data_IF_622407492467
#
_entry.id   IF_622407492467
#
_cell.length_a   1.000
_cell.length_b   1.000
_cell.length_c   1.000
_cell.angle_alpha   90.00
_cell.angle_beta   90.00
_cell.angle_gamma   90.00
#
_symmetry.space_group_name_H-M   'P 1'
#
loop_
_entity.id
_entity.type
_entity.pdbx_description
1 polymer ?
#
# COMPACT_ATOMS: atom_id res chain seq x y z
N UNK A 1 17.49 6.85 15.51
CA UNK A 1 16.72 5.69 15.69
C UNK A 1 16.54 5.49 16.40
N UNK A 2 15.22 5.26 17.66
CA UNK A 2 14.59 5.08 18.62
C UNK A 2 14.07 3.40 18.47
N UNK A 3 15.40 2.48 19.29
CA UNK A 3 15.23 1.03 19.11
C UNK A 3 14.03 0.17 19.36
N UNK A 4 13.00 0.73 19.51
CA UNK A 4 11.40 0.32 19.18
C UNK A 4 11.02 0.10 17.88
N UNK A 5 11.60 1.30 17.33
CA UNK A 5 11.27 1.41 15.41
C UNK A 5 11.99 0.55 14.91
N UNK A 6 13.44 0.29 15.26
CA UNK A 6 14.14 -0.67 14.39
C UNK A 6 13.98 -1.98 14.75
N UNK A 7 13.13 -2.67 15.72
CA UNK A 7 12.81 -3.47 16.08
C UNK A 7 11.36 -3.63 15.19
N UNK A 8 10.41 -2.76 15.32
CA UNK A 8 9.04 -2.71 14.72
C UNK A 8 8.95 -2.65 13.35
N UNK A 9 10.44 -2.11 12.73
CA UNK A 9 10.13 -2.56 11.07
C UNK A 9 11.86 -3.42 10.88
N UNK A 10 11.81 -4.56 11.37
CA UNK A 10 12.89 -5.08 11.22
C UNK A 10 12.91 -6.12 9.97
N UNK A 11 11.63 -6.29 9.76
CA UNK A 11 11.01 -7.13 8.49
C UNK A 11 12.08 -6.44 7.12
N UNK A 12 11.83 -5.17 7.12
CA UNK A 12 11.76 -4.27 6.15
C UNK A 12 13.37 -3.98 5.90
N UNK A 13 14.55 -4.14 6.59
CA UNK A 13 15.37 -4.14 7.06
C UNK A 13 16.09 -5.39 6.43
N UNK A 14 15.34 -6.42 6.49
CA UNK A 14 15.70 -7.62 5.99
C UNK A 14 15.69 -8.10 4.54
N UNK A 15 14.50 -7.24 4.43
CA UNK A 15 13.77 -7.66 2.90
C UNK A 15 15.14 -6.61 2.21
N UNK A 16 15.19 -5.78 2.24
CA UNK A 16 15.80 -4.42 1.89
C UNK A 16 17.40 -4.95 2.09
N UNK A 17 18.29 -5.39 3.00
CA UNK A 17 19.79 -5.93 2.75
C UNK A 17 19.88 -7.00 2.33
N UNK A 18 18.76 -8.11 2.72
CA UNK A 18 19.00 -9.20 1.41
C UNK A 18 18.69 -9.19 0.23
N UNK A 19 18.04 -8.11 -0.38
CA UNK A 19 17.95 -7.82 -1.63
C UNK A 19 18.77 -7.03 -2.31
N UNK A 20 19.76 -6.28 -1.55
CA UNK A 20 20.58 -5.41 -1.77
C UNK A 20 21.93 -6.48 -2.02
N UNK A 21 22.19 -7.49 -1.19
CA UNK A 21 23.05 -8.68 -0.73
C UNK A 21 23.33 -9.04 -1.99
N UNK A 22 21.63 -9.51 -2.04
CA UNK A 22 21.56 -10.74 -3.52
C UNK A 22 21.82 -10.04 -4.92
N UNK A 23 21.74 -8.66 -5.02
CA UNK A 23 21.82 -8.31 -6.59
C UNK A 23 23.70 -7.69 -6.35
N UNK A 24 24.41 -7.75 -5.32
CA UNK A 24 25.98 -7.49 -5.40
C UNK A 24 26.42 -8.78 -5.68
N UNK A 25 25.56 -9.69 -5.56
CA UNK A 25 26.04 -11.53 -5.19
C UNK A 25 26.53 -11.96 -6.59
N UNK A 26 25.28 -11.08 -7.68
CA UNK A 26 24.82 -11.67 -8.94
C UNK A 26 26.15 -11.56 -9.87
N UNK A 27 26.75 -12.41 -10.78
CA UNK A 27 27.97 -12.25 -11.79
C UNK A 27 27.18 -11.35 -12.93
N UNK A 28 27.76 -10.21 -13.01
CA UNK A 28 27.40 -9.41 -14.20
C UNK A 28 26.22 -8.02 -13.75
N UNK A 29 25.63 -8.25 -12.58
CA UNK A 29 25.32 -6.75 -11.75
C UNK A 29 26.35 -5.50 -11.57
N UNK A 30 26.21 -4.59 -11.69
CA UNK A 30 27.42 -3.45 -11.23
C UNK A 30 26.40 -2.33 -11.04
N UNK A 31 27.30 -1.77 -10.23
CA UNK A 31 26.10 -0.04 -9.56
C UNK A 31 25.47 -0.08 -8.95
N UNK A 32 25.59 -1.24 -7.99
CA UNK A 32 24.07 -1.06 -7.02
C UNK A 32 24.30 0.28 -6.11
N UNK A 33 23.28 1.35 -6.63
CA UNK A 33 22.63 2.49 -5.72
C UNK A 33 21.78 2.97 -5.00
N UNK A 34 21.66 3.03 -3.50
CA UNK A 34 20.63 2.94 -2.99
C UNK A 34 20.77 4.57 -2.64
N UNK A 35 19.72 5.40 -2.39
CA UNK A 35 19.33 6.67 -2.34
C UNK A 35 19.53 6.48 -1.00
N UNK A 36 19.84 7.76 -0.17
CA UNK A 36 19.65 8.00 1.27
C UNK A 36 18.29 8.28 1.31
N UNK A 37 17.62 7.81 3.01
CA UNK A 37 16.22 8.13 3.00
C UNK A 37 16.16 8.43 4.52
N UNK A 38 15.58 9.72 5.05
CA UNK A 38 15.64 9.61 6.77
C UNK A 38 13.98 9.27 6.95
N UNK A 39 14.01 8.55 7.85
CA UNK A 39 12.47 7.93 8.33
C UNK A 39 11.56 9.24 8.30
N UNK A 40 10.03 9.01 7.91
CA UNK A 40 9.13 10.47 8.31
C UNK A 40 8.72 10.26 9.49
N UNK A 41 8.01 11.32 9.92
CA UNK A 41 7.74 11.64 11.49
C UNK A 41 6.27 11.34 11.28
N UNK A 42 5.69 10.90 12.69
CA UNK A 42 4.27 10.79 12.62
C UNK A 42 3.08 12.23 12.17
N UNK A 43 4.05 13.39 12.39
CA UNK A 43 3.32 14.72 12.61
C UNK A 43 3.17 14.56 11.15
N UNK A 44 4.54 14.42 10.08
CA UNK A 44 4.02 14.67 8.51
C UNK A 44 3.20 13.62 7.79
N UNK A 45 3.22 12.45 8.27
CA UNK A 45 2.31 11.45 8.09
C UNK A 45 0.84 12.17 8.61
N UNK A 46 0.31 12.79 9.59
CA UNK A 46 -0.94 13.15 9.85
C UNK A 46 -1.23 14.70 8.96
N UNK A 47 -0.12 15.43 8.93
CA UNK A 47 -0.12 16.30 7.49
C UNK A 47 -0.53 16.29 6.41
N UNK A 48 0.09 15.18 5.52
CA UNK A 48 -0.43 14.37 4.76
C UNK A 48 -2.14 13.87 4.83
N UNK A 49 -2.46 13.12 5.82
CA UNK A 49 -3.83 12.28 5.63
C UNK A 49 -3.98 14.08 5.73
N UNK A 50 -4.28 15.03 6.94
CA UNK A 50 -5.26 16.04 6.55
C UNK A 50 -5.55 16.46 5.36
N UNK A 51 -4.41 16.89 4.66
CA UNK A 51 -4.13 17.57 3.53
C UNK A 51 -4.73 16.69 2.66
N UNK A 52 -4.96 15.00 2.64
CA UNK A 52 -5.77 14.69 1.65
C UNK A 52 -7.03 13.55 2.17
N UNK A 53 -7.55 14.89 3.38
CA UNK A 53 -8.89 13.92 3.75
C UNK A 53 -10.11 13.77 2.70
N UNK A 54 -10.70 12.57 2.73
CA UNK A 54 -10.99 11.70 3.78
C UNK A 54 -9.79 10.21 3.77
N UNK A 55 -8.86 10.86 2.66
CA UNK A 55 -8.00 9.53 3.15
C UNK A 55 -6.90 9.06 3.82
N UNK A 56 -6.38 8.38 4.60
CA UNK A 56 -5.58 7.73 5.48
C UNK A 56 -4.67 6.83 4.45
N UNK A 57 -3.09 7.17 4.81
CA UNK A 57 -2.36 6.20 4.85
C UNK A 57 -2.63 4.44 4.71
N UNK A 58 -2.42 3.49 4.35
CA UNK A 58 -2.42 2.21 5.11
C UNK A 58 -1.55 1.79 6.01
N UNK A 59 -1.76 0.97 7.04
CA UNK A 59 -0.88 0.71 8.27
C UNK A 59 0.32 -0.01 7.33
N UNK A 60 0.25 -0.43 6.42
CA UNK A 60 1.88 -1.04 5.86
C UNK A 60 2.50 -0.15 5.14
N UNK A 61 1.89 0.41 4.48
CA UNK A 61 2.18 2.36 3.99
C UNK A 61 3.07 3.18 5.00
N UNK A 62 2.44 3.01 5.87
CA UNK A 62 2.76 4.07 7.37
C UNK A 62 3.91 3.44 7.38
N UNK A 63 4.25 2.20 8.13
CA UNK A 63 5.17 1.34 8.01
C UNK A 63 6.14 1.43 7.45
N UNK A 64 6.06 1.69 6.41
CA UNK A 64 7.52 1.83 4.91
C UNK A 64 7.93 3.28 4.80
N UNK A 65 6.95 4.15 5.35
CA UNK A 65 7.33 5.68 6.00
C UNK A 65 8.39 5.97 7.06
N UNK A 66 7.81 5.12 8.21
CA UNK A 66 8.67 5.20 9.63
C UNK A 66 10.02 5.08 9.37
N UNK A 67 10.21 3.77 8.12
CA UNK A 67 11.12 3.17 7.99
C UNK A 67 12.36 3.91 7.24
N UNK A 68 11.46 4.39 5.84
CA UNK A 68 12.61 4.75 5.11
C UNK A 68 11.22 6.08 3.98
N UNK A 69 11.53 7.21 4.28
CA UNK A 69 10.83 7.96 2.97
C UNK A 69 10.88 8.12 1.53
N UNK A 70 10.20 7.00 1.03
CA UNK A 70 10.48 6.53 -0.34
C UNK A 70 11.24 5.49 -0.36
N UNK A 71 11.93 4.99 -1.57
CA UNK A 71 12.88 4.22 -2.17
C UNK A 71 13.40 4.30 -3.53
N UNK A 72 14.89 4.62 -3.47
CA UNK A 72 15.40 4.16 -4.95
C UNK A 72 16.49 3.42 -4.85
N UNK A 73 16.55 2.22 -5.57
CA UNK A 73 17.50 0.99 -5.72
C UNK A 73 17.65 1.49 -7.37
N UNK A 74 18.60 1.98 -7.90
CA UNK A 74 18.97 1.46 -9.38
C UNK A 74 20.63 0.39 -9.56
N UNK A 75 20.05 -0.38 -10.85
CA UNK A 75 21.16 -1.36 -10.41
C UNK A 75 21.50 -1.53 -12.70
N UNK A 76 22.49 -1.42 -12.60
CA UNK A 76 23.19 -2.11 -13.73
C UNK A 76 23.45 -3.29 -14.41
N UNK A 77 23.80 -4.20 -15.29
CA UNK A 77 24.64 -5.09 -16.16
C UNK A 77 25.63 -4.99 -16.66
N UNK A 78 26.86 -5.33 -16.56
CA UNK A 78 27.71 -4.91 -17.58
C UNK A 78 27.75 -6.29 -18.35
N UNK A 79 27.65 -6.33 -19.61
CA UNK A 79 27.63 -7.50 -20.83
C UNK A 79 28.49 -6.94 -21.91
N UNK A 80 29.88 -7.47 -21.72
CA UNK A 80 31.35 -7.72 -22.52
C UNK A 80 31.43 -6.00 -22.69
N UNK A 81 31.90 -5.49 -21.22
CA UNK A 81 32.14 -3.71 -21.18
C UNK A 81 31.23 -2.98 -21.53
N UNK A 82 29.80 -3.57 -21.85
CA UNK A 82 28.87 -2.31 -21.65
C UNK A 82 28.13 -2.12 -20.61
N UNK A 83 28.14 -0.98 -19.93
CA UNK A 83 26.99 -1.01 -18.64
C UNK A 83 25.65 -0.48 -18.89
N UNK A 84 24.52 -1.40 -18.74
CA UNK A 84 23.32 -1.36 -19.26
C UNK A 84 22.62 -0.92 -18.35
N UNK A 85 21.66 -0.30 -18.04
CA UNK A 85 20.53 -0.13 -16.87
C UNK A 85 19.37 -1.09 -16.96
N UNK A 86 19.29 -2.07 -15.94
CA UNK A 86 18.44 -3.43 -16.42
C UNK A 86 17.12 -2.87 -14.78
N UNK A 87 17.55 -2.51 -13.62
CA UNK A 87 16.61 -2.46 -12.66
C UNK A 87 16.09 -0.88 -12.10
N UNK A 88 14.98 -0.87 -11.65
CA UNK A 88 15.19 0.26 -10.63
C UNK A 88 14.02 -0.27 -9.87
N UNK A 89 14.01 -0.11 -8.36
CA UNK A 89 12.95 -0.53 -7.34
C UNK A 89 12.58 0.92 -7.11
N UNK A 90 11.42 1.36 -7.18
CA UNK A 90 10.89 3.02 -6.41
C UNK A 90 9.81 3.26 -5.63
N UNK A 91 10.06 3.90 -4.40
CA UNK A 91 8.30 4.60 -4.02
C UNK A 91 8.90 5.90 -3.88
N UNK A 92 7.72 6.69 -3.77
CA UNK A 92 8.09 8.14 -4.10
C UNK A 92 7.95 8.18 -2.53
N UNK A 93 9.06 9.57 -2.44
CA UNK A 93 9.34 10.33 -0.80
C UNK A 93 6.96 10.23 -0.15
N UNK A 94 6.80 10.58 0.96
CA UNK A 94 5.59 11.39 1.14
C UNK A 94 5.21 12.57 0.58
N UNK A 95 6.50 14.16 0.29
CA UNK A 95 6.15 14.73 -0.26
C UNK A 95 5.70 14.51 -1.76
N UNK A 96 6.23 13.52 -2.31
CA UNK A 96 5.90 13.28 -3.70
C UNK A 96 5.34 12.09 -3.99
N UNK A 97 4.27 11.88 -3.38
CA UNK A 97 2.90 11.33 -2.76
C UNK A 97 2.02 11.44 -3.55
N UNK A 98 1.74 12.53 -4.93
CA UNK A 98 0.96 13.20 -5.13
C UNK A 98 -0.29 12.72 -6.00
N UNK A 99 -1.46 13.59 -5.90
CA UNK A 99 -2.58 12.95 -6.70
C UNK A 99 -2.19 12.93 -7.97
N UNK A 100 -3.05 11.84 -8.76
CA UNK A 100 -3.21 11.87 -9.87
C UNK A 100 -4.25 11.90 -10.48
N UNK A 101 -4.05 12.40 -11.81
CA UNK A 101 -5.76 12.56 -12.33
C UNK A 101 -5.97 11.65 -13.12
N UNK A 102 -7.11 11.43 -13.00
CA UNK A 102 -8.00 9.87 -13.84
C UNK A 102 -9.10 10.53 -14.47
N UNK A 103 -8.90 9.79 -15.89
CA UNK A 103 -9.92 10.34 -16.69
C UNK A 103 -10.77 9.33 -16.65
N UNK A 104 -12.07 9.63 -15.83
CA UNK A 104 -12.80 8.57 -15.23
C UNK A 104 -13.77 8.33 -16.28
N UNK A 105 -14.40 6.89 -16.64
CA UNK A 105 -15.15 6.81 -17.84
C UNK A 105 -16.21 6.16 -16.77
N UNK A 106 -17.34 5.29 -17.54
CA UNK A 106 -18.02 4.24 -17.33
C UNK A 106 -17.76 3.10 -17.03
N UNK A 107 -17.47 2.58 -17.72
CA UNK A 107 -16.32 1.11 -17.89
C UNK A 107 -15.25 1.11 -16.96
N UNK A 108 -14.68 1.69 -16.71
CA UNK A 108 -13.35 1.97 -15.58
C UNK A 108 -13.95 1.70 -14.23
N UNK A 109 -14.99 2.71 -14.23
CA UNK A 109 -15.18 2.83 -12.70
C UNK A 109 -16.46 1.68 -12.43
N UNK A 110 -16.87 1.19 -13.27
CA UNK A 110 -17.61 -0.38 -13.17
C UNK A 110 -16.20 -1.39 -12.72
N UNK A 111 -15.02 -1.05 -13.54
CA UNK A 111 -14.66 -2.03 -13.60
C UNK A 111 -13.39 -2.16 -11.78
N UNK A 112 -13.23 -0.85 -11.60
CA UNK A 112 -13.01 -0.22 -9.90
C UNK A 112 -13.75 -0.63 -9.15
N UNK A 113 -15.11 -0.55 -9.33
CA UNK A 113 -16.17 -0.81 -7.82
C UNK A 113 -16.32 -2.67 -8.01
N UNK A 114 -15.82 -3.24 -9.00
CA UNK A 114 -15.57 -4.55 -9.15
C UNK A 114 -14.82 -5.31 -7.83
N UNK A 115 -13.69 -4.12 -7.73
CA UNK A 115 -12.37 -5.17 -7.12
C UNK A 115 -12.70 -4.56 -5.35
N UNK A 116 -13.39 -3.40 -5.22
CA UNK A 116 -13.71 -2.95 -4.35
C UNK A 116 -15.29 -3.10 -3.63
N UNK A 117 -15.14 -4.37 -3.80
CA UNK A 117 -16.81 -4.85 -3.63
C UNK A 117 -17.18 -5.00 -2.15
N UNK A 118 -18.21 -4.17 -1.43
CA UNK A 118 -18.58 -4.09 -0.24
C UNK A 118 -19.18 -5.51 0.27
N UNK A 119 -18.75 -5.65 1.19
CA UNK A 119 -19.38 -7.68 1.94
C UNK A 119 -20.56 -6.48 2.34
N UNK A 120 -21.63 -6.72 1.98
CA UNK A 120 -22.58 -6.25 2.81
C UNK A 120 -23.66 -7.29 3.27
N UNK A 121 -22.89 -8.57 3.79
CA UNK A 121 -23.50 -9.81 4.28
C UNK A 121 -23.26 -9.22 5.86
N UNK A 122 -24.03 -8.67 6.36
CA UNK A 122 -24.45 -8.97 7.25
C UNK A 122 -25.08 -10.14 7.72
N UNK A 123 -24.67 -11.08 8.10
CA UNK A 123 -24.51 -12.25 8.46
C UNK A 123 -24.79 -12.10 9.90
N UNK A 124 -26.75 -11.77 10.19
CA UNK A 124 -27.26 -11.81 11.53
C UNK A 124 -27.43 -13.48 11.72
N UNK A 125 -25.78 -14.18 12.46
CA UNK A 125 -25.95 -15.28 13.36
C UNK A 125 -26.76 -15.43 14.63
N UNK A 126 -27.75 -15.04 14.62
CA UNK A 126 -29.08 -15.89 15.61
C UNK A 126 -28.47 -17.67 15.39
N UNK A 127 -27.60 -18.04 16.40
CA UNK A 127 -27.99 -19.11 16.71
C UNK A 127 -26.81 -19.78 17.18
N UNK A 128 -26.48 -19.30 18.72
CA UNK A 128 -25.59 -20.25 19.46
C UNK A 128 -26.40 -19.88 20.94
N UNK A 129 -27.41 -20.67 21.31
CA UNK A 129 -27.72 -20.36 22.92
C UNK A 129 -28.00 -22.25 22.85
N UNK A 130 -27.03 -23.03 22.94
CA UNK A 130 -27.96 -24.08 23.95
C UNK A 130 -26.55 -24.82 25.01
N UNK A 131 -26.03 -24.51 26.23
CA UNK A 131 -25.64 -25.14 27.25
C UNK A 131 -24.17 -25.73 27.25
N UNK A 132 -23.75 -25.15 28.22
CA UNK A 132 -22.95 -25.97 29.42
C UNK A 132 -22.74 -25.32 30.43
N UNK A 133 -23.47 -25.23 31.70
CA UNK A 133 -22.66 -24.77 32.71
C UNK A 133 -22.40 -26.26 33.64
N UNK A 134 -20.96 -26.08 34.01
CA UNK A 134 -20.99 -26.53 35.19
C UNK A 134 -19.78 -26.14 36.01
N UNK A 135 -19.22 -25.21 36.64
CA UNK A 135 -18.91 -25.37 37.74
C UNK A 135 -17.84 -23.83 38.50
N UNK A 136 -18.48 -23.02 39.20
CA UNK A 136 -17.77 -22.10 40.10
C UNK A 136 -16.60 -22.83 40.74
N UNK A 137 -15.40 -22.43 41.57
CA UNK A 137 -15.40 -20.99 42.44
C UNK A 137 -14.08 -20.92 42.19
N UNK A 138 -13.91 -19.39 43.05
CA UNK A 138 -12.42 -18.54 43.66
C UNK A 138 -11.32 -17.91 42.67
N UNK A 139 -11.73 -17.04 42.26
CA UNK A 139 -10.87 -15.67 43.23
C UNK A 139 -9.88 -14.57 42.30
N UNK A 140 -10.14 -13.48 42.16
CA UNK A 140 -8.81 -12.46 41.95
C UNK A 140 -8.81 -12.23 40.53
N UNK A 141 -9.21 -10.97 40.05
CA UNK A 141 -8.77 -9.98 39.33
C UNK A 141 -7.69 -9.81 38.33
N UNK A 142 -7.82 -9.97 37.43
CA UNK A 142 -6.85 -9.25 36.63
C UNK A 142 -7.06 -8.87 35.19
N UNK A 143 -7.74 -8.19 34.85
CA UNK A 143 -8.65 -7.64 33.45
C UNK A 143 -8.00 -6.62 33.03
N UNK A 144 -6.47 -5.54 33.18
CA UNK A 144 -6.28 -4.81 31.77
C UNK A 144 -5.87 -5.41 31.14
N UNK A 145 -5.86 -5.11 29.71
CA UNK A 145 -5.20 -5.43 28.63
C UNK A 145 -5.78 -6.40 27.47
N UNK A 146 -6.79 -5.60 26.62
CA UNK A 146 -7.04 -5.70 25.49
C UNK A 146 -8.97 -6.07 25.52
N UNK A 147 -8.99 -4.69 24.92
CA UNK A 147 -10.42 -4.46 24.01
C UNK A 147 -10.38 -2.72 23.94
N UNK A 148 -9.42 -2.76 23.20
CA UNK A 148 -9.80 -1.45 22.18
C UNK A 148 -10.44 -1.74 20.86
N UNK A 149 -11.77 -1.83 21.23
CA UNK A 149 -12.54 -2.16 19.89
C UNK A 149 -13.02 -0.64 18.94
N UNK A 150 -12.44 -0.71 17.99
CA UNK A 150 -13.61 0.41 16.98
C UNK A 150 -14.01 1.41 17.81
N UNK A 151 -13.77 2.52 17.22
CA UNK A 151 -13.94 3.57 17.91
C UNK A 151 -14.70 4.10 16.19
N UNK A 152 -15.81 3.86 15.78
CA UNK A 152 -16.36 4.06 15.15
C UNK A 152 -17.54 5.34 15.10
N UNK A 153 -17.13 6.81 15.07
CA UNK A 153 -18.17 7.70 15.13
C UNK A 153 -19.29 7.70 14.60
N UNK A 154 -20.55 7.07 15.19
CA UNK A 154 -21.97 7.18 14.94
C UNK A 154 -22.51 8.59 14.82
N UNK A 155 -21.63 9.83 14.21
CA UNK A 155 -22.70 10.98 14.07
C UNK A 155 -22.28 11.57 12.64
N UNK A 156 -22.46 10.88 11.95
CA UNK A 156 -22.41 11.26 10.64
C UNK A 156 -23.60 10.70 9.90
N UNK A 157 -24.61 11.72 9.25
CA UNK A 157 -25.93 11.10 9.10
C UNK A 157 -25.94 11.03 7.76
N UNK A 158 -25.81 9.72 6.97
CA UNK A 158 -25.88 9.08 6.09
C UNK A 158 -27.42 8.44 5.25
N UNK A 159 -28.07 9.42 4.90
CA UNK A 159 -29.57 8.79 4.06
C UNK A 159 -29.07 8.22 2.89
N UNK A 160 -29.37 6.90 2.75
CA UNK A 160 -29.42 6.42 2.11
C UNK A 160 -30.51 6.38 0.87
N UNK A 161 -30.11 7.23 0.12
CA UNK A 161 -30.75 7.22 -1.94
C UNK A 161 -30.34 8.65 -2.03
N UNK A 162 -29.73 8.37 -3.29
CA UNK A 162 -29.09 9.25 -4.38
C UNK A 162 -27.93 9.42 -4.27
N UNK A 163 -26.88 8.66 -4.70
CA UNK A 163 -25.50 9.62 -5.58
C UNK A 163 -24.74 8.88 -6.25
N UNK A 164 -25.18 8.13 -7.35
CA UNK A 164 -24.11 7.88 -8.45
C UNK A 164 -23.75 9.35 -8.90
N UNK A 165 -22.93 10.05 -8.23
CA UNK A 165 -22.62 11.71 -8.85
C UNK A 165 -21.24 11.65 -8.79
N UNK A 166 -20.51 11.99 -10.36
CA UNK A 166 -19.49 12.83 -10.48
C UNK A 166 -19.60 14.18 -10.47
N UNK A 167 -19.29 14.46 -8.94
CA UNK A 167 -18.64 15.94 -8.60
C UNK A 167 -18.39 15.69 -7.26
N UNK A 168 -17.55 14.96 -6.45
CA UNK A 168 -17.07 14.78 -5.19
C UNK A 168 -16.63 13.17 -5.08
N UNK A 169 -15.45 13.17 -5.78
CA UNK A 169 -14.81 12.30 -6.11
C UNK A 169 -14.10 10.46 -5.38
N UNK A 170 -15.32 9.83 -5.39
CA UNK A 170 -14.93 8.29 -4.75
C UNK A 170 -14.05 8.15 -4.92
N UNK A 171 -13.00 8.15 -5.69
CA UNK A 171 -11.79 7.39 -6.33
C UNK A 171 -11.01 8.50 -6.02
N UNK A 172 -9.78 8.38 -5.33
CA UNK A 172 -8.54 9.05 -5.93
C UNK A 172 -7.13 8.18 -5.85
N UNK A 173 -6.43 8.55 -6.78
CA UNK A 173 -5.41 8.09 -6.97
C UNK A 173 -3.63 9.10 -6.78
N UNK A 174 -2.68 8.20 -5.78
CA UNK A 174 -1.54 8.79 -6.08
C UNK A 174 -0.63 7.85 -6.45
N UNK A 175 0.70 8.92 -6.88
CA UNK A 175 1.43 8.13 -7.72
C UNK A 175 3.22 7.48 -6.59
N UNK A 176 2.73 6.16 -6.44
CA UNK A 176 3.87 5.20 -5.92
C UNK A 176 5.10 5.46 -6.89
N UNK A 177 4.94 4.83 -7.81
CA UNK A 177 5.81 4.77 -8.93
C UNK A 177 5.94 5.41 -10.40
N UNK A 178 6.62 6.55 -10.98
CA UNK A 178 6.60 6.50 -12.44
C UNK A 178 7.38 6.03 -13.31
N UNK A 179 6.90 4.88 -13.54
CA UNK A 179 8.04 3.92 -14.17
C UNK A 179 8.57 4.22 -16.14
N UNK A 180 9.13 5.88 -15.88
CA UNK A 180 9.52 6.14 -17.35
C UNK A 180 8.89 5.66 -18.59
N UNK A 181 9.39 4.48 -19.28
CA UNK A 181 8.51 3.91 -20.55
C UNK A 181 7.83 3.04 -20.26
N UNK A 182 7.45 3.14 -19.51
CA UNK A 182 6.24 1.83 -19.01
C UNK A 182 5.25 1.92 -18.63
N UNK A 183 5.29 3.08 -17.71
CA UNK A 183 3.33 2.82 -17.05
C UNK A 183 4.04 3.93 -15.47
N UNK A 184 2.97 4.11 -14.77
CA UNK A 184 2.80 4.34 -13.64
C UNK A 184 2.19 3.48 -12.18
N UNK A 185 2.72 3.35 -11.57
CA UNK A 185 2.04 2.70 -10.13
C UNK A 185 1.32 3.49 -9.92
N UNK A 186 0.13 3.37 -9.38
CA UNK A 186 -0.94 3.97 -8.63
C UNK A 186 -0.82 3.40 -7.45
N UNK A 187 -1.38 4.10 -6.18
CA UNK A 187 -2.18 3.82 -5.50
C UNK A 187 -3.32 5.07 -5.24
N UNK A 188 -4.77 3.70 -5.39
CA UNK A 188 -5.80 4.05 -6.04
C UNK A 188 -6.84 3.65 -4.41
N UNK A 189 -7.35 4.75 -4.29
CA UNK A 189 -8.32 4.86 -2.73
C UNK A 189 -9.84 4.57 -3.17
N UNK A 190 -10.77 4.31 -2.60
CA UNK A 190 -12.00 4.40 -2.62
C UNK A 190 -12.98 5.45 -1.44
N UNK A 191 -13.65 5.93 -1.55
CA UNK A 191 -13.80 6.72 -0.63
C UNK A 191 -14.48 6.26 1.02
N UNK A 192 -15.26 5.15 0.62
CA UNK A 192 -15.68 4.24 1.47
C UNK A 192 -14.80 2.80 2.11
N UNK A 193 -13.61 2.95 1.50
CA UNK A 193 -12.52 2.24 2.28
C UNK A 193 -11.23 3.55 2.51
N UNK A 194 -11.49 4.44 3.04
CA UNK A 194 -10.35 5.22 3.38
C UNK A 194 -9.23 5.20 3.75
N UNK A 195 -8.77 3.90 4.81
CA UNK A 195 -7.52 3.19 4.93
C UNK A 195 -6.96 1.62 4.07
N UNK A 196 -7.91 1.40 2.91
CA UNK A 196 -7.24 0.22 2.46
C UNK A 196 -8.04 0.70 0.72
N UNK A 197 -6.65 1.26 0.19
CA UNK A 197 -6.26 1.59 -1.09
C UNK A 197 -5.41 0.33 -1.60
N UNK A 198 -6.05 0.20 -3.09
CA UNK A 198 -5.65 -0.50 -3.91
C UNK A 198 -3.94 -0.17 -4.70
N UNK A 199 -3.90 -1.19 -5.10
CA UNK A 199 -2.20 -1.33 -5.89
C UNK A 199 -2.68 -1.23 -7.82
N UNK A 200 -2.78 -0.31 -8.16
CA UNK A 200 -3.02 -0.53 -9.53
C UNK A 200 -1.42 0.20 -10.91
N UNK A 201 -1.33 -0.70 -11.84
CA UNK A 201 -0.77 -0.04 -12.99
C UNK A 201 -1.63 0.77 -13.88
N UNK A 202 -1.04 2.23 -14.88
CA UNK A 202 -1.88 2.68 -16.10
C UNK A 202 0.08 2.17 -17.00
N UNK A 203 -0.39 1.51 -18.01
CA UNK A 203 0.29 1.57 -18.64
C UNK A 203 0.94 2.73 -19.77
N UNK A 204 1.52 2.68 -20.84
CA UNK A 204 1.70 4.15 -22.12
C UNK A 204 0.02 4.07 -22.52
N UNK A 205 -1.13 3.25 -23.00
CA UNK A 205 -1.86 3.49 -23.62
C UNK A 205 -3.71 3.81 -22.62
N UNK A 206 -2.59 4.03 -21.29
CA UNK A 206 -3.55 4.60 -20.35
C UNK A 206 -4.70 3.61 -19.68
N UNK A 207 -4.78 2.11 -20.27
CA UNK A 207 -5.10 1.36 -19.39
C UNK A 207 -4.74 0.90 -18.05
N UNK A 208 -5.30 0.67 -17.08
CA UNK A 208 -5.69 0.70 -16.20
C UNK A 208 -6.18 -1.04 -15.32
N UNK A 209 -4.74 -1.33 -14.31
CA UNK A 209 -4.81 -2.56 -14.84
C UNK A 209 -4.10 -2.88 -13.01
N UNK A 210 -5.00 -4.30 -12.17
CA UNK A 210 -5.12 -4.17 -11.11
C UNK A 210 -3.79 -4.96 -10.90
N UNK A 211 -2.52 -4.66 -10.18
CA UNK A 211 -1.52 -4.93 -9.52
C UNK A 211 -1.44 -5.98 -8.08
N UNK A 212 -1.89 -5.03 -7.02
CA UNK A 212 -2.03 -6.08 -5.40
C UNK A 212 -3.30 -5.09 -4.77
N UNK A 213 -3.67 -6.20 -3.71
CA UNK A 213 -4.72 -5.61 -2.92
C UNK A 213 -3.97 -4.53 -2.10
N UNK A 214 -2.64 -4.80 -1.82
CA UNK A 214 -2.43 -3.44 -0.55
C UNK A 214 -0.87 -3.23 -0.91
N UNK A 215 -0.31 -2.17 -0.39
CA UNK A 215 1.06 -1.59 -0.70
C UNK A 215 2.34 -2.88 -0.38
N UNK A 216 2.15 -3.61 0.91
CA UNK A 216 2.90 -4.88 0.98
C UNK A 216 2.66 -5.44 -0.19
N UNK A 217 1.97 -6.01 -0.50
CA UNK A 217 1.96 -7.09 -1.67
C UNK A 217 2.50 -6.82 -2.78
N UNK A 218 2.19 -4.90 -3.27
CA UNK A 218 3.01 -4.68 -4.68
C UNK A 218 4.11 -4.46 -3.86
N UNK A 219 4.53 -4.02 -2.74
CA UNK A 219 6.60 -4.38 -2.61
C UNK A 219 7.16 -5.34 -2.84
N UNK A 220 6.62 -6.59 -2.40
CA UNK A 220 7.08 -8.07 -2.24
C UNK A 220 6.99 -8.54 -3.98
N UNK A 221 6.14 -8.14 -4.95
CA UNK A 221 6.28 -7.71 -6.49
C UNK A 221 7.43 -7.38 -6.95
N UNK A 222 7.53 -5.87 -6.38
CA UNK A 222 8.62 -5.08 -6.63
C UNK A 222 9.83 -5.90 -6.46
N UNK A 223 10.35 -6.54 -5.24
CA UNK A 223 11.22 -7.21 -4.67
C UNK A 223 11.86 -8.37 -5.43
N UNK A 224 10.44 -9.29 -5.54
CA UNK A 224 10.53 -10.82 -6.56
C UNK A 224 11.27 -10.37 -7.62
N UNK A 225 10.74 -9.55 -8.84
CA UNK A 225 11.24 -9.07 -9.73
C UNK A 225 12.25 -8.38 -10.13
N UNK A 226 12.80 -8.14 -8.90
CA UNK A 226 14.28 -7.26 -8.94
C UNK A 226 14.25 -5.90 -9.49
N UNK A 227 13.00 -5.64 -9.52
CA UNK A 227 12.71 -4.17 -9.94
C UNK A 227 13.05 -3.38 -11.60
N UNK A 228 13.42 -5.33 -11.91
CA UNK A 228 13.21 -4.89 -13.50
C UNK A 228 12.54 -4.41 -13.89
N UNK A 229 12.95 -3.44 -15.34
CA UNK A 229 12.27 -2.44 -16.08
C UNK A 229 11.12 -3.06 -16.41
N UNK A 230 9.70 -2.59 -16.16
CA UNK A 230 8.67 -3.18 -16.93
C UNK A 230 8.26 -4.62 -16.59
N UNK A 231 8.82 -5.12 -15.22
CA UNK A 231 8.24 -5.82 -14.76
C UNK A 231 6.87 -5.92 -14.32
N UNK A 232 6.08 -5.45 -13.91
CA UNK A 232 4.51 -4.59 -14.19
C UNK A 232 3.48 -5.30 -15.59
N UNK A 233 4.58 -5.47 -16.65
CA UNK A 233 3.98 -5.75 -17.45
C UNK A 233 3.47 -7.32 -17.74
N UNK A 234 4.15 -8.39 -16.80
CA UNK A 234 4.07 -9.31 -16.80
C UNK A 234 2.83 -9.95 -15.70
N UNK A 235 2.11 -9.42 -15.74
CA UNK A 235 0.59 -9.42 -14.34
C UNK A 235 -0.31 -8.57 -15.62
N UNK A 236 -0.39 -8.13 -16.48
CA UNK A 236 -1.58 -7.60 -16.90
C UNK A 236 -1.96 -8.33 -18.08
N UNK A 237 -3.31 -8.92 -17.70
CA UNK A 237 -4.14 -10.73 -18.16
C UNK A 237 -5.25 -9.69 -18.14
#
# INVERSE_FOLDING_TARGET
MNTENTKRYAWLEDIFSGTINYLKSCPGICEVKVGSRMSVSENQIKAWENANSPFLLPKDLKSFYYFSDGLLINWNINLKGSVTPIGQMQINSLEKLMKVHISMDEQLMNRFNQYFSFDDNGKNNNDENEILESNKSDEKSINDVINDNNYYDENLPFSLQHDFITNGNIMCGYLLYNCKNYGKVILLYHSKLRAKPQVWFIDNNNEWNFLSPNFMSYFRLMVKNYGIYGWQLAYLY
#
